data_IF_019295821125
#
_entry.id   IF_019295821125
#
_cell.length_a   1.000
_cell.length_b   1.000
_cell.length_c   1.000
_cell.angle_alpha   90.00
_cell.angle_beta   90.00
_cell.angle_gamma   90.00
#
_symmetry.space_group_name_H-M   'P 1'
#
loop_
_entity.id
_entity.type
_entity.pdbx_description
1 polymer ?
#
# COMPACT_ATOMS: atom_id res chain seq x y z
N UNK A 1 -18.80 12.79 9.21
CA UNK A 1 -16.87 12.53 9.07
C UNK A 1 -17.03 11.86 8.29
N UNK A 2 -15.80 12.36 7.24
CA UNK A 2 -15.80 11.26 6.18
C UNK A 2 -13.49 11.42 6.21
N UNK A 3 -13.12 9.72 6.05
CA UNK A 3 -11.98 9.40 5.85
C UNK A 3 -11.22 9.74 4.56
N UNK A 4 -9.99 9.72 4.77
CA UNK A 4 -9.76 10.52 2.92
C UNK A 4 -8.26 9.85 3.47
N UNK A 5 -7.06 8.99 2.48
CA UNK A 5 -5.83 9.03 2.54
C UNK A 5 -4.53 9.79 2.06
N UNK A 6 -3.66 10.09 2.26
CA UNK A 6 -2.28 10.88 1.93
C UNK A 6 -2.16 10.46 0.72
N UNK A 7 -1.91 11.15 -0.48
CA UNK A 7 -0.94 10.78 -1.63
C UNK A 7 -0.36 10.23 -1.35
N UNK A 8 -0.39 8.76 -2.48
CA UNK A 8 0.20 7.54 -2.94
C UNK A 8 -0.78 6.61 -1.98
N UNK A 9 -1.57 6.81 -1.38
CA UNK A 9 -2.48 5.74 -0.58
C UNK A 9 -4.08 5.70 -0.80
N UNK A 10 -4.52 4.34 -1.35
CA UNK A 10 -5.83 4.54 -1.47
C UNK A 10 -6.70 3.61 -0.10
N UNK A 11 -7.66 4.55 -0.40
CA UNK A 11 -8.54 4.33 0.98
C UNK A 11 -9.06 2.93 0.42
N UNK A 12 -9.40 1.87 1.92
CA UNK A 12 -9.49 0.49 1.77
C UNK A 12 -10.80 0.41 2.50
N UNK A 13 -12.04 0.51 1.98
CA UNK A 13 -13.18 0.03 3.05
C UNK A 13 -14.36 1.53 2.62
N UNK A 14 -14.88 1.42 4.27
CA UNK A 14 -15.79 2.97 3.97
C UNK A 14 -15.00 4.17 3.88
N UNK A 15 -16.03 4.88 2.91
CA UNK A 15 -15.90 6.47 3.23
C UNK A 15 -16.23 7.22 4.29
N UNK A 16 -17.07 6.85 5.23
CA UNK A 16 -18.30 7.48 6.20
C UNK A 16 -18.18 6.28 7.17
N UNK A 17 -18.46 6.39 8.14
CA UNK A 17 -18.61 5.54 9.02
C UNK A 17 -20.10 6.23 10.13
N UNK A 18 -20.83 6.22 10.35
CA UNK A 18 -21.54 6.32 11.77
C UNK A 18 -21.73 5.72 12.73
N UNK A 19 -21.68 6.11 14.05
CA UNK A 19 -22.17 5.82 15.25
C UNK A 19 -23.50 5.08 15.37
N UNK A 20 -23.63 4.08 15.70
CA UNK A 20 -25.08 3.06 16.20
C UNK A 20 -25.76 3.86 17.38
N UNK A 21 -26.81 3.17 17.80
CA UNK A 21 -27.45 3.72 18.95
C UNK A 21 -26.98 2.71 20.16
N UNK A 22 -26.64 1.64 19.78
CA UNK A 22 -25.89 0.56 20.58
C UNK A 22 -24.27 1.09 20.62
N UNK A 23 -23.74 2.53 20.33
CA UNK A 23 -22.63 3.08 20.62
C UNK A 23 -21.01 2.09 19.56
N UNK A 24 -21.42 1.35 18.28
CA UNK A 24 -20.51 0.64 17.98
C UNK A 24 -20.80 1.81 16.62
N UNK A 25 -19.34 1.43 15.84
CA UNK A 25 -19.52 2.25 14.30
C UNK A 25 -20.29 0.57 13.35
N UNK A 26 -20.95 1.65 12.58
CA UNK A 26 -22.24 0.45 11.63
C UNK A 26 -21.44 0.10 10.50
N UNK A 27 -19.52 0.57 10.64
CA UNK A 27 -18.67 -0.45 9.57
C UNK A 27 -17.52 -0.25 10.07
N UNK A 28 -16.59 -1.55 9.88
CA UNK A 28 -15.32 -0.98 10.35
C UNK A 28 -14.45 0.42 10.34
N UNK A 29 -13.20 1.12 10.63
CA UNK A 29 -12.57 1.70 10.17
C UNK A 29 -11.82 1.20 9.09
N UNK A 30 -11.93 2.10 8.00
CA UNK A 30 -11.02 2.03 6.86
C UNK A 30 -9.51 2.43 6.85
N UNK A 31 -8.95 1.03 6.44
CA UNK A 31 -7.44 1.49 6.33
C UNK A 31 -6.83 2.25 5.01
N UNK A 32 -6.05 2.59 4.76
CA UNK A 32 -5.00 3.17 3.90
C UNK A 32 -4.41 2.40 3.40
N UNK A 33 -4.32 1.96 2.19
CA UNK A 33 -3.11 1.09 1.64
C UNK A 33 -1.88 1.74 0.80
N UNK A 34 -1.05 1.93 0.62
CA UNK A 34 0.15 2.22 -0.18
C UNK A 34 -0.27 2.04 -1.35
N UNK A 35 -0.54 2.96 -2.49
CA UNK A 35 -0.73 2.44 -3.90
C UNK A 35 0.26 1.69 -4.25
N UNK A 36 -0.07 -0.12 -5.26
CA UNK A 36 1.16 -0.52 -5.54
C UNK A 36 1.15 -0.36 -7.40
N UNK A 37 2.48 -0.09 -7.63
CA UNK A 37 3.26 0.17 -8.83
C UNK A 37 3.04 -1.24 -9.42
N UNK A 38 3.32 -1.32 -10.73
CA UNK A 38 3.49 -2.76 -11.56
C UNK A 38 4.79 -3.49 -11.44
N UNK A 39 4.65 -4.40 -10.90
CA UNK A 39 5.91 -5.33 -10.22
C UNK A 39 7.10 -4.75 -11.21
N UNK A 40 8.18 -4.75 -10.84
CA UNK A 40 9.48 -4.58 -11.32
C UNK A 40 9.88 -5.96 -11.63
N UNK A 41 10.39 -6.15 -13.01
CA UNK A 41 10.99 -7.13 -13.32
C UNK A 41 12.49 -7.82 -13.17
N UNK A 42 12.81 -8.64 -12.91
CA UNK A 42 14.39 -8.90 -12.72
C UNK A 42 15.02 -9.46 -13.99
N UNK A 43 16.02 -8.73 -14.47
CA UNK A 43 16.55 -8.74 -15.59
C UNK A 43 17.29 -10.09 -15.86
N UNK A 44 17.40 -10.20 -16.92
CA UNK A 44 18.08 -12.09 -17.65
C UNK A 44 19.72 -11.30 -17.02
N UNK A 45 19.92 -12.33 -15.70
CA UNK A 45 21.53 -12.24 -15.64
C UNK A 45 21.78 -11.29 -14.84
N UNK A 46 20.68 -10.90 -13.71
CA UNK A 46 21.10 -9.68 -12.76
C UNK A 46 20.07 -10.21 -11.70
N UNK A 47 20.28 -9.28 -10.35
CA UNK A 47 19.66 -9.42 -9.32
C UNK A 47 18.70 -8.16 -9.25
N UNK A 48 17.73 -7.72 -8.07
CA UNK A 48 16.63 -7.11 -8.08
C UNK A 48 16.38 -7.33 -6.13
N UNK A 49 17.01 -6.30 -5.73
CA UNK A 49 16.75 -5.99 -3.93
C UNK A 49 16.38 -4.92 -3.91
N UNK A 50 14.75 -4.84 -3.55
CA UNK A 50 14.24 -4.08 -3.02
C UNK A 50 14.30 -4.06 -1.20
N UNK A 51 14.06 -2.63 -0.15
CA UNK A 51 13.85 -2.97 1.00
C UNK A 51 12.59 -3.75 1.88
N UNK A 52 13.22 -4.14 3.09
CA UNK A 52 12.89 -5.45 3.86
C UNK A 52 11.41 -5.09 3.60
N UNK A 53 10.28 -5.01 3.20
CA UNK A 53 8.61 -5.24 3.68
C UNK A 53 8.48 -5.37 2.68
N UNK A 54 8.18 -7.12 2.42
CA UNK A 54 7.90 -7.77 1.56
C UNK A 54 5.99 -6.92 1.16
N UNK A 55 5.23 -6.86 1.68
CA UNK A 55 4.07 -6.43 1.64
C UNK A 55 4.23 -4.81 1.33
N UNK A 56 4.95 -4.21 1.14
CA UNK A 56 5.32 -2.84 0.49
C UNK A 56 5.96 -2.99 -0.76
N UNK A 57 6.47 -4.17 -1.25
CA UNK A 57 7.05 -4.01 -2.20
C UNK A 57 6.90 -3.68 -3.79
N UNK A 58 7.46 -2.59 -4.42
CA UNK A 58 6.66 -2.00 -5.19
C UNK A 58 5.88 -0.88 -5.16
N UNK A 59 5.02 -0.48 -3.66
CA UNK A 59 4.39 0.32 -3.64
C UNK A 59 5.24 1.66 -3.76
N UNK A 60 3.93 2.65 -3.45
CA UNK A 60 4.56 4.40 -3.28
C UNK A 60 6.02 4.66 -2.51
N UNK A 61 6.71 5.42 -2.76
CA UNK A 61 7.87 5.27 -2.40
C UNK A 61 8.71 4.63 -2.17
N UNK A 62 8.69 3.26 -2.60
CA UNK A 62 9.66 2.01 -2.21
C UNK A 62 10.76 2.11 -3.56
N UNK A 63 11.94 2.07 -3.08
CA UNK A 63 13.47 1.89 -4.01
C UNK A 63 13.44 0.67 -4.28
N UNK A 64 14.08 0.18 -5.11
CA UNK A 64 14.83 -1.06 -5.20
C UNK A 64 15.68 -0.45 -6.42
N UNK A 65 16.63 -1.28 -5.98
CA UNK A 65 18.19 -1.78 -6.62
C UNK A 65 18.71 -3.26 -7.69
N UNK A 66 18.76 -2.39 -9.14
CA UNK A 66 18.95 -3.47 -9.73
C UNK A 66 20.53 -3.79 -9.90
N UNK A 67 20.91 -4.85 -10.27
CA UNK A 67 22.91 -5.29 -10.11
C UNK A 67 22.82 -6.22 -11.39
N UNK A 68 23.95 -6.16 -11.55
CA UNK A 68 24.24 -7.46 -13.17
C UNK A 68 25.47 -8.10 -12.15
N UNK A 69 24.90 -9.70 -13.03
CA UNK A 69 25.80 -10.85 -12.21
C UNK A 69 27.31 -10.61 -13.23
N UNK A 70 28.25 -10.09 -12.56
CA UNK A 70 30.00 -10.55 -13.37
C UNK A 70 30.27 -11.89 -13.82
#
# INVERSE_FOLDING_TARGET
>A
CSFSCEQGFELQGAKTIKCSDDGQWNEEIPACKAVQCAALQEPEHGSLSCEDDTEMRFSYKQVCSFSCAS
#
